data_IF_278203256737
#
_entry.id   IF_278203256737
#
_cell.length_a   1.000
_cell.length_b   1.000
_cell.length_c   1.000
_cell.angle_alpha   90.00
_cell.angle_beta   90.00
_cell.angle_gamma   90.00
#
_symmetry.space_group_name_H-M   'P 1'
#
loop_
_entity.id
_entity.type
_entity.pdbx_description
1 polymer ?
#
# COMPACT_ATOMS: atom_id res chain seq x y z
N UNK A 1 3.01 -3.75 11.77
CA UNK A 1 3.29 -5.26 12.67
C UNK A 1 2.35 -5.62 11.79
N UNK A 2 2.71 -7.31 11.29
CA UNK A 2 1.73 -8.33 10.55
C UNK A 2 2.01 -9.37 11.78
N UNK A 3 0.47 -9.29 12.05
CA UNK A 3 0.30 -10.68 12.84
C UNK A 3 -0.50 -11.54 12.71
N UNK A 4 -0.05 -13.12 12.77
CA UNK A 4 -0.51 -14.19 12.00
C UNK A 4 -1.00 -15.31 12.96
N UNK A 5 -1.94 -15.23 13.24
CA UNK A 5 -2.69 -15.88 14.17
C UNK A 5 -2.75 -17.68 13.87
N UNK A 6 -2.39 -18.40 15.09
CA UNK A 6 -1.92 -19.78 15.00
C UNK A 6 -3.20 -20.21 15.17
N UNK A 7 -4.08 -20.10 15.89
CA UNK A 7 -5.30 -20.24 16.48
C UNK A 7 -6.17 -19.30 16.43
N UNK A 8 -7.88 -19.50 17.11
CA UNK A 8 -9.43 -19.03 17.38
C UNK A 8 -8.93 -18.32 18.65
N UNK A 9 -8.21 -18.74 19.65
CA UNK A 9 -8.24 -18.16 20.44
C UNK A 9 -7.12 -17.22 20.87
N UNK A 10 -5.97 -17.11 19.88
CA UNK A 10 -5.37 -16.63 19.36
C UNK A 10 -5.63 -14.99 18.96
N UNK A 11 -6.80 -15.53 18.19
CA UNK A 11 -7.33 -14.47 17.05
C UNK A 11 -8.26 -13.78 18.07
N UNK A 12 -8.87 -14.33 19.19
CA UNK A 12 -9.81 -13.73 19.94
C UNK A 12 -9.06 -12.89 20.52
N UNK A 13 -8.30 -13.14 21.22
CA UNK A 13 -6.94 -12.32 22.47
C UNK A 13 -6.61 -10.82 21.82
N UNK A 14 -6.49 -10.61 20.50
CA UNK A 14 -5.51 -9.95 19.88
C UNK A 14 -6.82 -9.01 19.14
N UNK A 15 -8.19 -9.58 18.56
CA UNK A 15 -9.19 -9.00 18.51
C UNK A 15 -9.63 -7.84 19.58
N UNK A 16 -9.26 -7.95 20.72
CA UNK A 16 -10.05 -7.95 22.26
C UNK A 16 -8.43 -6.53 22.81
N UNK A 17 -7.86 -6.83 22.50
CA UNK A 17 -6.79 -5.77 22.71
C UNK A 17 -6.69 -4.83 21.54
N UNK A 18 -6.67 -4.97 20.27
CA UNK A 18 -7.31 -4.48 19.30
C UNK A 18 -8.05 -3.14 19.74
N UNK A 19 -9.34 -3.80 20.04
CA UNK A 19 -9.96 -3.11 20.13
C UNK A 19 -10.42 -1.93 21.42
N UNK A 20 -9.68 -2.78 22.62
CA UNK A 20 -9.11 -2.22 23.78
C UNK A 20 -8.43 -0.69 23.55
N UNK A 21 -7.42 -0.47 22.42
CA UNK A 21 -6.84 0.14 22.07
C UNK A 21 -7.27 1.34 21.03
N UNK A 22 -8.68 0.89 21.13
CA UNK A 22 -9.78 1.85 19.50
C UNK A 22 -8.39 1.48 18.61
N UNK A 23 -8.44 0.89 17.87
CA UNK A 23 -7.74 0.49 16.90
C UNK A 23 -8.78 0.00 15.70
N UNK A 24 -9.91 0.55 14.61
CA UNK A 24 -10.42 0.30 13.80
C UNK A 24 -9.49 -0.65 12.69
N UNK A 25 -9.76 -1.44 12.61
CA UNK A 25 -9.37 -2.36 11.27
C UNK A 25 -10.84 -2.72 10.47
N UNK A 26 -10.44 -2.43 9.51
CA UNK A 26 -10.84 -2.94 7.82
C UNK A 26 -10.66 -4.51 7.64
N UNK A 27 -11.60 -4.90 7.06
CA UNK A 27 -11.49 -6.23 6.54
C UNK A 27 -10.77 -5.69 5.01
N UNK A 28 -10.09 -6.57 4.72
CA UNK A 28 -9.05 -6.87 3.33
C UNK A 28 -10.42 -7.42 2.21
N UNK A 29 -10.33 -6.26 1.56
CA UNK A 29 -11.70 -6.30 0.34
C UNK A 29 -12.59 -5.24 0.63
N UNK A 30 -12.77 -4.43 1.94
CA UNK A 30 -13.55 -3.34 2.44
C UNK A 30 -12.86 -1.92 1.72
N UNK A 31 -13.14 -2.10 0.30
CA UNK A 31 -12.91 -0.34 -0.25
C UNK A 31 -13.29 1.22 0.72
N UNK A 32 -12.81 1.16 0.80
CA UNK A 32 -12.61 2.44 1.90
C UNK A 32 -12.44 3.63 0.56
N UNK A 33 -13.60 4.66 -0.07
CA UNK A 33 -13.35 5.85 -0.77
C UNK A 33 -12.20 6.02 -0.75
N UNK A 34 -11.52 6.56 -0.22
CA UNK A 34 -10.20 6.65 0.15
C UNK A 34 -8.94 6.11 0.35
N UNK A 35 -8.66 6.02 -0.44
CA UNK A 35 -7.02 4.60 -0.17
C UNK A 35 -6.22 5.29 0.98
N UNK A 36 -6.13 6.74 0.99
CA UNK A 36 -5.38 6.91 2.25
C UNK A 36 -5.63 6.91 3.93
N UNK A 37 -5.17 5.45 4.59
CA UNK A 37 -5.16 5.52 6.24
C UNK A 37 -5.97 6.22 6.90
N UNK A 38 -4.94 8.07 6.81
CA UNK A 38 -5.35 8.39 7.76
C UNK A 38 -6.37 9.76 6.97
N UNK A 39 -7.50 9.32 5.75
CA UNK A 39 -8.57 10.28 5.38
C UNK A 39 -7.70 11.40 4.40
N UNK A 40 -6.82 11.54 4.01
CA UNK A 40 -6.15 12.60 3.53
C UNK A 40 -7.10 13.36 2.17
N UNK A 41 -7.63 14.34 1.98
CA UNK A 41 -8.53 14.91 1.46
C UNK A 41 -7.88 15.10 0.06
N UNK A 42 -6.67 14.80 -0.04
CA UNK A 42 -6.23 15.00 -1.37
C UNK A 42 -6.57 13.92 -2.19
N UNK A 43 -7.05 12.37 -1.94
CA UNK A 43 -7.66 11.05 -2.10
C UNK A 43 -8.89 11.35 -2.49
N UNK A 44 -9.57 12.69 -1.88
CA UNK A 44 -11.36 12.78 -2.17
C UNK A 44 -11.52 12.97 -3.61
N UNK A 45 -10.86 13.79 -4.02
CA UNK A 45 -10.76 14.55 -5.24
C UNK A 45 -10.83 13.04 -6.42
N UNK A 46 -11.82 12.61 -7.55
CA UNK A 46 -11.88 11.70 -8.34
C UNK A 46 -10.78 11.77 -9.41
N UNK A 47 -10.57 13.33 -9.69
CA UNK A 47 -9.11 13.24 -10.68
C UNK A 47 -7.61 12.93 -9.71
N UNK A 48 -7.29 12.85 -8.51
CA UNK A 48 -6.28 12.51 -7.97
C UNK A 48 -6.33 10.98 -7.88
N UNK A 49 -7.57 10.51 -7.60
CA UNK A 49 -8.05 8.96 -7.92
C UNK A 49 -7.24 8.35 -9.33
N UNK A 50 -7.72 9.45 -10.21
CA UNK A 50 -7.33 9.27 -11.48
C UNK A 50 -6.06 8.36 -12.10
N UNK A 51 -5.25 9.70 -11.07
CA UNK A 51 -3.68 10.61 -11.31
C UNK A 51 -3.07 8.46 -11.00
N UNK A 52 -3.70 8.39 -10.04
CA UNK A 52 -2.84 7.62 -9.13
C UNK A 52 -2.79 6.22 -10.02
N UNK A 53 -4.53 5.85 -10.44
CA UNK A 53 -4.58 4.78 -10.82
C UNK A 53 -3.64 4.51 -12.50
N UNK A 54 -3.47 5.53 -13.13
CA UNK A 54 -2.78 6.19 -14.71
C UNK A 54 -1.16 5.45 -13.86
N UNK A 55 -0.27 6.08 -12.86
CA UNK A 55 0.48 6.31 -12.01
C UNK A 55 0.63 4.42 -12.02
N UNK A 56 0.06 3.81 -11.39
CA UNK A 56 0.03 2.37 -10.90
C UNK A 56 0.16 1.18 -12.33
N UNK A 57 -0.76 1.89 -13.40
CA UNK A 57 -0.90 1.37 -14.28
C UNK A 57 0.49 1.41 -15.00
N UNK A 58 0.97 2.25 -15.75
CA UNK A 58 2.32 2.48 -16.42
C UNK A 58 3.22 2.06 -15.12
N UNK A 59 3.35 2.14 -13.64
CA UNK A 59 4.66 0.99 -12.75
C UNK A 59 4.32 -0.27 -13.36
N UNK A 60 2.95 -0.56 -13.89
CA UNK A 60 3.26 -1.93 -14.20
C UNK A 60 3.62 -2.35 -15.45
N UNK A 61 3.03 -1.55 -16.06
CA UNK A 61 3.44 -1.75 -17.86
C UNK A 61 5.02 -1.35 -18.19
N UNK A 62 5.74 -0.50 -17.15
CA UNK A 62 6.56 0.87 -17.46
C UNK A 62 7.96 -0.20 -17.95
N UNK A 63 8.68 0.63 -18.56
CA UNK A 63 9.71 0.52 -19.27
C UNK A 63 10.91 -0.39 -17.84
N UNK A 64 10.99 -1.16 -17.77
CA UNK A 64 12.55 -1.64 -16.86
C UNK A 64 13.64 -1.54 -17.62
N UNK A 65 14.22 -0.57 -17.46
CA UNK A 65 15.54 -0.27 -18.11
C UNK A 65 16.19 -0.88 -16.85
N UNK A 66 17.18 -2.07 -17.77
CA UNK A 66 17.68 -2.81 -17.13
C UNK A 66 19.31 -2.11 -17.01
N UNK A 67 20.22 -1.63 -16.18
CA UNK A 67 21.34 -1.40 -16.00
C UNK A 67 22.21 -2.10 -16.27
N UNK A 68 22.68 -1.71 -17.62
CA UNK A 68 23.99 -2.98 -18.09
C UNK A 68 25.06 -2.33 -17.78
N UNK A 69 26.14 -3.06 -17.87
CA UNK A 69 27.79 -1.96 -17.29
C UNK A 69 27.89 -0.81 -18.16
N UNK A 70 27.20 -0.87 -19.43
CA UNK A 70 27.45 0.20 -20.00
C UNK A 70 26.92 1.68 -19.85
N UNK A 71 25.19 1.69 -19.62
CA UNK A 71 24.64 2.51 -19.30
C UNK A 71 25.08 2.87 -17.60
N UNK A 72 25.53 1.75 -17.12
CA UNK A 72 25.48 2.19 -15.28
C UNK A 72 26.92 3.08 -15.63
N UNK A 73 28.22 2.91 -16.58
CA UNK A 73 29.04 3.97 -16.63
C UNK A 73 29.02 4.83 -17.17
N UNK A 74 28.34 4.82 -17.81
CA UNK A 74 27.24 6.72 -18.47
C UNK A 74 26.47 7.52 -17.82
N UNK A 75 26.12 6.59 -16.76
CA UNK A 75 25.00 7.19 -15.62
C UNK A 75 25.65 7.79 -14.37
N UNK A 76 26.76 6.49 -13.80
CA UNK A 76 27.78 6.69 -13.10
C UNK A 76 28.89 6.91 -12.99
N UNK A 77 29.75 7.17 -13.67
CA UNK A 77 30.74 6.56 -14.25
C UNK A 77 32.06 5.96 -13.45
N UNK A 78 31.65 4.90 -12.68
CA UNK A 78 31.75 3.56 -12.47
C UNK A 78 32.38 2.70 -13.17
#
# INVERSE_FOLDING_TARGET
MIVEPQNKKQLIAIKAVLRALNVSFRKEGESSINPSPSGDAWFSDPKNIQIVEEGVAKAKTGPCVILDDALKKELFGE
#
